data_IF_746854369714
#
_entry.id   IF_746854369714
#
_cell.length_a   1.000
_cell.length_b   1.000
_cell.length_c   1.000
_cell.angle_alpha   90.00
_cell.angle_beta   90.00
_cell.angle_gamma   90.00
#
_symmetry.space_group_name_H-M   'P 1'
#
loop_
_entity.id
_entity.type
_entity.pdbx_description
1 polymer ?
#
# COMPACT_ATOMS: atom_id res chain seq x y z
N UNK A 1 4.81 19.13 5.16
CA UNK A 1 4.56 17.86 5.87
C UNK A 1 2.98 17.36 5.30
N UNK A 2 2.85 16.87 3.95
CA UNK A 2 1.22 16.20 3.87
C UNK A 2 1.09 15.60 5.08
N UNK A 3 0.39 15.79 5.99
CA UNK A 3 -0.59 14.76 6.65
C UNK A 3 -1.02 13.30 5.66
N UNK A 4 -0.63 11.90 6.06
CA UNK A 4 -1.20 11.10 5.49
C UNK A 4 -2.58 10.42 5.80
N UNK A 5 -3.67 10.82 5.21
CA UNK A 5 -4.95 10.62 5.66
C UNK A 5 -5.21 9.37 6.43
N UNK A 6 -5.34 9.53 7.36
CA UNK A 6 -6.18 7.89 8.61
C UNK A 6 -7.23 7.51 7.73
N UNK A 7 -7.06 7.27 6.81
CA UNK A 7 -8.67 6.43 6.26
C UNK A 7 -8.09 4.92 5.98
N UNK A 8 -7.12 4.28 6.86
CA UNK A 8 -7.02 2.89 6.88
C UNK A 8 -7.90 2.09 8.36
N UNK A 9 -8.87 2.05 8.60
CA UNK A 9 -9.66 1.13 9.86
C UNK A 9 -8.63 -0.29 10.21
N UNK A 10 -7.23 0.74 10.27
CA UNK A 10 -6.49 -0.13 11.44
C UNK A 10 -6.84 0.05 13.03
N UNK A 11 -6.66 -0.95 13.58
CA UNK A 11 -6.72 -1.30 14.93
C UNK A 11 -5.36 -0.58 15.63
N UNK A 12 -4.09 -0.57 14.85
CA UNK A 12 -3.19 -0.29 15.66
C UNK A 12 -2.31 0.04 14.76
N UNK A 13 -1.22 1.04 14.78
CA UNK A 13 -0.87 1.76 14.24
C UNK A 13 0.87 0.52 13.29
N UNK A 14 0.94 -0.39 14.24
CA UNK A 14 1.56 -1.83 13.93
C UNK A 14 0.96 -2.09 12.76
N UNK A 15 -0.13 -2.75 12.99
CA UNK A 15 -1.18 -3.01 11.57
C UNK A 15 -0.71 -2.34 10.26
N UNK A 16 -0.81 -0.62 10.68
CA UNK A 16 -1.11 -0.03 9.20
C UNK A 16 0.32 0.26 8.95
N UNK A 17 1.65 0.08 9.26
CA UNK A 17 3.03 -0.32 8.79
C UNK A 17 2.64 -1.89 8.59
N UNK A 18 1.81 -2.86 8.76
CA UNK A 18 2.12 -4.17 8.02
C UNK A 18 2.13 -4.01 6.42
N UNK A 19 1.19 -3.03 6.12
CA UNK A 19 0.83 -3.32 4.56
C UNK A 19 2.01 -1.99 4.10
N UNK A 20 2.80 -1.61 4.43
CA UNK A 20 3.57 -0.89 4.22
C UNK A 20 5.32 -2.28 3.88
N UNK A 21 5.43 -2.79 4.90
CA UNK A 21 6.05 -3.77 4.73
C UNK A 21 5.87 -5.08 3.78
N UNK A 22 4.48 -5.28 3.69
CA UNK A 22 4.01 -5.88 2.40
C UNK A 22 4.38 -5.55 0.72
N UNK A 23 4.67 -4.31 0.70
CA UNK A 23 4.60 -3.59 -0.38
C UNK A 23 6.26 -3.38 -0.53
N UNK A 24 6.90 -3.22 0.78
CA UNK A 24 8.57 -3.07 0.52
C UNK A 24 8.83 -4.79 0.04
N UNK A 25 8.45 -5.51 0.58
CA UNK A 25 8.99 -6.97 0.12
C UNK A 25 8.47 -7.27 -1.49
N UNK A 26 7.30 -6.74 -1.49
CA UNK A 26 6.95 -6.85 -3.25
C UNK A 26 7.92 -5.75 -3.99
N UNK A 27 8.19 -4.72 -3.99
CA UNK A 27 9.03 -4.46 -4.85
C UNK A 27 10.48 -4.55 -4.31
N UNK A 28 10.71 -5.47 -3.91
CA UNK A 28 11.74 -5.91 -3.89
C UNK A 28 12.59 -7.44 -5.11
N UNK A 29 11.16 -7.29 -5.53
CA UNK A 29 11.21 -9.29 -6.66
C UNK A 29 10.60 -8.23 -7.92
N UNK A 30 10.49 -6.42 -7.71
CA UNK A 30 10.37 -5.73 -8.92
C UNK A 30 11.68 -5.36 -9.60
N UNK A 31 11.91 -4.99 -11.25
CA UNK A 31 12.93 -4.13 -11.30
C UNK A 31 12.16 -2.02 -11.00
N UNK A 32 13.01 -1.64 -10.48
CA UNK A 32 12.82 -0.47 -10.24
C UNK A 32 11.99 0.11 -11.34
N UNK A 33 12.78 0.05 -12.52
CA UNK A 33 12.65 1.13 -13.70
C UNK A 33 11.11 0.36 -14.81
N UNK A 34 10.52 -0.93 -14.20
CA UNK A 34 9.45 -0.98 -14.63
C UNK A 34 8.38 -0.74 -13.97
N UNK A 35 7.66 0.26 -14.42
CA UNK A 35 6.88 0.76 -13.43
C UNK A 35 5.50 0.25 -13.17
N UNK A 36 5.23 -0.07 -13.97
CA UNK A 36 4.15 -1.34 -14.14
C UNK A 36 4.17 -2.57 -12.65
N UNK A 37 5.15 -2.86 -12.34
CA UNK A 37 5.55 -3.84 -11.29
C UNK A 37 5.41 -2.87 -10.15
N UNK A 38 5.80 -2.14 -9.67
CA UNK A 38 5.92 -0.75 -8.52
C UNK A 38 4.32 -0.42 -8.74
N UNK A 39 3.56 -0.37 -9.57
CA UNK A 39 2.17 0.08 -9.57
C UNK A 39 1.17 -0.95 -8.95
N UNK A 40 2.19 -2.29 -9.62
CA UNK A 40 0.95 -3.41 -9.15
C UNK A 40 1.06 -3.41 -7.40
N UNK A 41 2.11 -3.18 -6.98
CA UNK A 41 2.95 -3.82 -5.65
C UNK A 41 1.96 -2.46 -4.73
N UNK A 42 1.67 -1.05 -5.61
CA UNK A 42 1.10 -0.13 -4.49
C UNK A 42 -0.45 -0.48 -4.66
N UNK A 43 -0.67 -0.89 -5.57
CA UNK A 43 -2.34 -0.94 -5.58
C UNK A 43 -2.65 -2.37 -4.72
N UNK A 44 -2.12 -2.91 -4.83
CA UNK A 44 -1.91 -4.46 -4.20
C UNK A 44 -2.07 -4.42 -2.34
N UNK A 45 -1.04 -3.51 -2.18
CA UNK A 45 -0.74 -3.25 -0.46
C UNK A 45 -1.13 -2.07 0.05
N UNK A 46 -1.41 -0.82 -0.87
CA UNK A 46 -1.15 0.82 -0.72
C UNK A 46 -2.42 1.15 -0.18
N UNK A 47 -3.12 1.08 -1.87
CA UNK A 47 -4.61 1.56 -2.37
C UNK A 47 -5.79 1.20 -1.26
N UNK A 48 -6.05 2.06 -0.72
CA UNK A 48 -7.62 1.59 0.24
C UNK A 48 -8.48 1.09 -0.51
N UNK A 49 -9.41 0.27 -0.26
CA UNK A 49 -10.09 -0.27 -0.64
C UNK A 49 -11.23 0.79 -0.49
N UNK A 50 -11.61 1.44 -1.30
CA UNK A 50 -12.92 2.32 -1.61
C UNK A 50 -13.90 1.17 -1.44
N UNK A 51 -14.44 0.72 -0.77
CA UNK A 51 -15.41 0.08 -1.31
C UNK A 51 -16.54 0.66 -2.44
N UNK A 52 -16.38 0.36 -3.98
CA UNK A 52 -17.74 0.41 -4.72
C UNK A 52 -18.65 -0.01 -3.76
N UNK A 53 -19.62 0.18 -3.04
CA UNK A 53 -21.15 -0.31 -3.01
C UNK A 53 -21.96 -0.66 -4.24
N UNK A 54 -21.82 -1.87 -3.96
CA UNK A 54 -22.97 -2.45 -5.06
C UNK A 54 -24.21 -4.08 -4.05
#
# INVERSE_FOLDING_TARGET
MKAIPTGHSHSSITERWGSVDAYLECVTSCDLKDGVCVTMCITKHLEPQTASEE
#
